data_IF_806436876647
#
_entry.id   IF_806436876647
#
_cell.length_a   1.000
_cell.length_b   1.000
_cell.length_c   1.000
_cell.angle_alpha   90.00
_cell.angle_beta   90.00
_cell.angle_gamma   90.00
#
_symmetry.space_group_name_H-M   'P 1'
#
loop_
_entity.id
_entity.type
_entity.pdbx_description
1 polymer ?
#
# COMPACT_ATOMS: atom_id res chain seq x y z
N UNK A 1 22.57 6.27 19.57
CA UNK A 1 21.30 6.48 18.64
C UNK A 1 20.43 7.57 18.48
N UNK A 2 19.69 7.97 17.82
CA UNK A 2 18.52 8.76 17.21
C UNK A 2 17.73 7.90 16.35
N UNK A 3 16.84 7.61 16.04
CA UNK A 3 15.53 7.55 15.17
C UNK A 3 14.41 7.44 15.43
N UNK A 4 13.48 8.10 13.52
CA UNK A 4 12.05 8.17 13.87
C UNK A 4 11.35 6.85 13.82
N UNK A 5 10.35 6.54 14.42
CA UNK A 5 9.44 5.15 14.12
C UNK A 5 8.14 5.81 14.12
N UNK A 6 7.87 5.30 12.79
CA UNK A 6 6.10 5.20 12.53
C UNK A 6 5.21 4.35 13.52
N UNK A 7 4.45 4.21 13.89
CA UNK A 7 3.27 3.32 14.62
C UNK A 7 2.17 2.54 14.07
N UNK A 8 2.67 1.06 14.10
CA UNK A 8 1.77 0.71 13.47
C UNK A 8 0.37 -0.16 13.97
N UNK A 9 -0.48 -0.41 13.27
CA UNK A 9 -1.63 -0.80 13.99
C UNK A 9 -2.00 -2.03 15.19
N UNK A 10 -0.47 -2.99 14.97
CA UNK A 10 -0.76 -4.03 15.88
C UNK A 10 0.29 -3.65 17.00
N UNK A 11 1.07 -2.53 17.42
CA UNK A 11 1.68 -1.89 18.04
C UNK A 11 0.71 -0.90 19.04
N UNK A 12 -0.36 0.16 18.34
CA UNK A 12 -1.35 0.42 18.89
C UNK A 12 -2.19 -0.14 19.79
N UNK A 13 -2.21 -1.19 19.22
CA UNK A 13 -3.45 -2.47 19.70
C UNK A 13 -2.96 -3.01 20.90
N UNK A 14 -1.88 -3.88 20.74
CA UNK A 14 -1.16 -4.45 21.80
C UNK A 14 -0.25 -3.56 22.99
N UNK A 15 -0.29 -2.62 22.67
CA UNK A 15 0.98 -1.86 23.51
C UNK A 15 2.66 -2.08 23.37
N UNK A 16 3.10 -2.17 22.85
CA UNK A 16 4.33 -2.47 22.57
C UNK A 16 5.18 -1.96 21.46
N UNK A 17 6.25 -1.42 21.48
CA UNK A 17 6.82 -0.71 20.62
C UNK A 17 8.34 -1.81 19.85
N UNK A 18 8.23 -2.27 18.76
CA UNK A 18 9.90 -2.76 18.05
C UNK A 18 10.73 -2.35 18.13
N UNK A 19 11.67 -2.67 18.36
CA UNK A 19 13.15 -2.08 18.07
C UNK A 19 14.07 -3.24 16.92
N UNK A 20 14.48 -1.70 15.91
CA UNK A 20 15.50 -2.02 14.89
C UNK A 20 16.68 -2.65 15.24
N UNK A 21 17.19 -3.52 14.53
CA UNK A 21 18.39 -4.63 14.74
C UNK A 21 19.47 -3.53 15.20
N UNK A 22 19.84 -2.37 14.40
CA UNK A 22 21.09 -1.33 15.02
C UNK A 22 20.51 -1.02 16.19
N UNK A 23 19.28 -0.72 16.91
CA UNK A 23 19.29 -0.39 18.30
C UNK A 23 19.33 -1.20 19.40
N UNK A 24 19.42 -2.20 18.73
CA UNK A 24 19.14 -4.09 20.03
C UNK A 24 20.75 -3.86 20.09
N UNK A 25 22.03 -3.59 19.86
CA UNK A 25 23.04 -3.74 19.75
C UNK A 25 23.31 -2.56 20.89
N UNK A 26 22.25 -1.86 21.37
CA UNK A 26 22.99 -0.54 22.71
C UNK A 26 21.51 -0.95 23.83
N UNK A 27 21.14 -2.20 23.82
CA UNK A 27 20.13 -2.41 24.59
C UNK A 27 20.56 -4.32 25.35
N UNK A 28 19.97 -4.59 26.52
CA UNK A 28 20.50 -5.59 27.32
C UNK A 28 20.39 -6.98 26.39
N UNK A 29 21.10 -7.49 26.93
CA UNK A 29 20.56 -9.03 25.54
C UNK A 29 19.85 -10.24 26.47
N UNK A 30 19.17 -9.64 27.26
CA UNK A 30 17.86 -10.80 28.18
C UNK A 30 17.16 -9.22 28.55
N UNK A 31 16.04 -10.56 28.29
CA UNK A 31 14.49 -10.00 28.66
C UNK A 31 14.56 -9.53 29.92
N UNK A 32 14.12 -8.16 30.01
CA UNK A 32 13.83 -7.81 31.75
C UNK A 32 13.04 -6.28 31.66
N UNK A 33 12.99 -5.84 32.80
CA UNK A 33 12.75 -4.45 32.94
C UNK A 33 13.64 -3.39 32.38
N UNK A 34 13.46 -2.53 31.67
CA UNK A 34 14.24 -1.27 31.52
C UNK A 34 13.69 -0.32 31.82
N UNK A 35 14.83 0.73 31.85
CA UNK A 35 14.34 2.28 32.13
C UNK A 35 14.35 3.27 30.74
N UNK A 36 12.90 3.71 30.77
CA UNK A 36 12.78 3.88 29.89
C UNK A 36 11.72 5.37 30.01
N UNK A 37 12.30 6.47 29.60
CA UNK A 37 11.94 7.98 29.51
C UNK A 37 10.80 8.53 28.36
N UNK A 38 9.47 8.26 29.36
CA UNK A 38 8.31 8.86 28.00
C UNK A 38 7.98 9.94 27.94
N UNK A 39 8.42 11.05 27.24
CA UNK A 39 8.04 12.49 26.91
C UNK A 39 8.70 13.37 28.76
N UNK A 40 9.48 12.91 29.02
CA UNK A 40 11.05 13.13 29.85
C UNK A 40 10.67 12.83 31.14
N UNK A 41 9.57 11.80 31.21
CA UNK A 41 8.86 11.44 32.70
C UNK A 41 9.60 10.10 32.51
N UNK A 42 10.33 9.42 33.89
CA UNK A 42 10.65 8.11 33.61
C UNK A 42 9.60 6.60 33.92
N UNK A 43 9.94 5.72 33.37
CA UNK A 43 9.43 4.78 33.54
C UNK A 43 9.83 3.38 33.13
N UNK A 44 9.29 2.39 34.17
CA UNK A 44 9.89 0.76 34.00
C UNK A 44 9.38 0.42 32.97
N UNK A 45 9.49 -0.31 31.48
CA UNK A 45 9.12 -1.02 30.59
C UNK A 45 9.61 -2.20 30.77
N UNK A 46 8.54 -3.18 30.07
CA UNK A 46 9.60 -4.92 29.94
C UNK A 46 9.46 -4.55 28.83
N UNK A 47 10.94 -5.34 28.20
CA UNK A 47 11.43 -5.45 26.92
C UNK A 47 12.03 -7.13 26.93
N UNK A 48 11.96 -7.28 25.89
CA UNK A 48 11.52 -9.17 25.16
C UNK A 48 12.77 -9.10 24.01
N UNK A 49 13.91 -9.62 24.62
CA UNK A 49 15.19 -10.01 23.50
C UNK A 49 14.62 -11.03 22.68
N UNK A 50 13.92 -11.91 22.57
CA UNK A 50 13.34 -12.50 21.35
C UNK A 50 12.53 -11.95 20.45
N UNK A 51 11.41 -11.03 20.94
CA UNK A 51 10.47 -10.54 20.28
C UNK A 51 11.26 -9.11 19.95
N UNK A 52 12.40 -8.80 20.46
CA UNK A 52 12.81 -7.41 20.32
C UNK A 52 11.03 -6.11 20.26
N UNK A 53 11.02 -6.25 21.35
CA UNK A 53 9.80 -5.12 21.57
C UNK A 53 9.98 -4.60 22.90
N UNK A 54 9.56 -3.66 23.46
CA UNK A 54 9.27 -2.76 24.61
C UNK A 54 7.45 -2.84 24.80
N UNK A 55 7.22 -3.52 25.75
CA UNK A 55 6.01 -3.63 26.30
C UNK A 55 5.65 -2.56 27.13
N UNK A 56 3.63 -2.24 27.52
CA UNK A 56 3.72 -1.10 28.44
C UNK A 56 3.78 0.52 28.12
N UNK A 57 2.99 0.12 26.68
CA UNK A 57 3.11 1.49 26.10
C UNK A 57 1.48 1.89 25.75
N UNK A 58 0.69 0.52 25.90
CA UNK A 58 -0.58 0.70 25.62
C UNK A 58 -1.39 2.50 26.63
N UNK A 59 -0.99 2.46 27.97
CA UNK A 59 -1.82 3.59 28.73
C UNK A 59 -0.87 5.16 27.64
N UNK A 60 0.36 4.87 27.65
CA UNK A 60 1.17 6.40 27.18
C UNK A 60 0.75 6.60 25.78
N UNK A 61 0.39 5.31 25.09
CA UNK A 61 -0.29 5.82 24.00
C UNK A 61 -1.78 6.63 24.01
N UNK A 62 -2.28 6.42 24.81
CA UNK A 62 -3.80 6.13 25.08
C UNK A 62 -3.65 8.15 25.55
N UNK A 63 -2.66 8.52 26.49
CA UNK A 63 -2.85 9.88 27.12
C UNK A 63 -2.43 10.35 26.24
N UNK A 64 -1.16 10.10 25.03
CA UNK A 64 -0.74 11.17 24.32
C UNK A 64 -1.52 10.96 23.19
N UNK A 65 -2.51 10.89 22.64
CA UNK A 65 -3.31 10.28 21.56
C UNK A 65 -2.47 10.00 20.20
N UNK A 66 -1.32 9.26 20.23
CA UNK A 66 -0.48 8.64 19.50
C UNK A 66 -2.11 7.76 19.12
N UNK A 67 -1.84 7.68 17.85
CA UNK A 67 -2.34 6.52 16.27
C UNK A 67 -1.58 5.78 15.51
N UNK A 68 -2.38 4.78 15.19
CA UNK A 68 -1.50 4.53 13.84
C UNK A 68 -0.92 5.70 12.82
N UNK A 69 0.39 5.06 12.45
CA UNK A 69 1.05 6.25 11.49
C UNK A 69 1.25 7.53 12.35
N UNK A 70 1.33 8.03 13.48
CA UNK A 70 1.94 8.51 14.60
C UNK A 70 3.46 8.28 14.26
N UNK A 71 4.08 9.25 14.73
CA UNK A 71 5.46 9.18 14.70
C UNK A 71 6.16 9.62 16.38
N UNK A 72 6.90 8.62 16.48
CA UNK A 72 7.85 9.04 17.52
C UNK A 72 9.13 9.08 17.44
N UNK A 73 9.82 9.97 18.25
CA UNK A 73 11.46 9.96 18.46
C UNK A 73 11.87 8.75 19.40
N UNK A 74 13.02 8.19 19.50
CA UNK A 74 13.49 7.49 19.98
C UNK A 74 14.90 7.75 19.97
N UNK A 75 15.45 7.98 21.36
CA UNK A 75 16.68 8.01 21.59
C UNK A 75 17.36 6.83 22.35
N UNK A 76 18.21 6.24 22.00
CA UNK A 76 19.23 5.54 23.13
C UNK A 76 20.33 6.02 23.38
N UNK A 77 20.84 5.79 24.35
CA UNK A 77 22.23 6.42 25.32
C UNK A 77 22.64 5.97 26.04
N UNK A 78 23.85 5.09 26.14
CA UNK A 78 24.31 4.50 27.16
C UNK A 78 23.20 3.58 28.06
N UNK A 79 22.59 2.22 27.22
CA UNK A 79 21.29 1.68 27.49
C UNK A 79 20.34 1.97 28.04
N UNK A 80 19.85 3.82 28.18
CA UNK A 80 18.90 4.59 28.47
C UNK A 80 17.81 5.01 27.51
N UNK A 81 16.66 4.64 27.09
CA UNK A 81 16.02 5.09 26.54
C UNK A 81 15.15 6.05 26.61
N UNK A 82 14.72 7.29 25.50
CA UNK A 82 13.83 8.21 25.31
C UNK A 82 13.03 7.65 24.36
N UNK A 83 11.51 8.07 24.43
CA UNK A 83 10.74 8.05 23.56
C UNK A 83 9.74 9.18 23.91
N UNK A 84 10.38 10.40 23.17
CA UNK A 84 8.96 11.39 22.90
C UNK A 84 8.12 11.36 21.74
N UNK A 85 6.53 11.47 21.75
CA UNK A 85 5.88 12.03 21.27
C UNK A 85 5.18 13.24 21.37
N UNK A 86 5.54 14.41 20.31
CA UNK A 86 5.02 15.63 20.29
C UNK A 86 4.02 15.80 19.36
N UNK A 87 2.68 16.26 20.30
CA UNK A 87 1.40 15.97 19.66
C UNK A 87 1.19 17.12 18.73
N UNK A 88 2.01 17.21 17.74
CA UNK A 88 2.49 18.24 16.79
C UNK A 88 0.87 18.52 15.75
N UNK A 89 -0.16 18.85 15.75
CA UNK A 89 -0.89 19.47 14.90
C UNK A 89 -0.28 20.63 14.15
N UNK A 90 0.85 20.92 14.54
CA UNK A 90 2.09 21.57 13.36
C UNK A 90 2.93 20.80 12.74
N UNK A 91 3.31 19.62 13.04
CA UNK A 91 4.28 18.19 12.20
C UNK A 91 3.68 17.59 11.30
N UNK A 92 2.20 17.46 11.37
CA UNK A 92 1.28 16.55 10.60
C UNK A 92 1.01 17.69 9.38
N UNK A 93 0.82 18.85 10.28
CA UNK A 93 0.50 19.81 9.17
C UNK A 93 2.10 20.47 7.97
N UNK A 94 2.94 20.24 9.11
CA UNK A 94 4.30 20.74 8.23
C UNK A 94 4.78 19.57 7.25
N UNK A 95 4.59 18.31 7.82
CA UNK A 95 4.63 17.42 6.66
C UNK A 95 3.92 16.96 5.49
N UNK A 96 2.40 17.49 5.90
CA UNK A 96 1.34 18.17 5.04
C UNK A 96 1.98 18.97 4.13
N UNK A 97 2.27 20.08 4.63
CA UNK A 97 2.81 21.35 3.49
C UNK A 97 3.80 21.12 3.41
N UNK A 98 4.70 20.46 3.34
CA UNK A 98 6.15 20.14 2.82
C UNK A 98 5.68 18.97 1.50
N UNK A 99 4.35 18.02 1.76
CA UNK A 99 3.81 17.26 0.94
C UNK A 99 2.98 18.13 0.12
N UNK A 100 2.85 19.32 0.00
CA UNK A 100 2.33 20.42 -0.94
C UNK A 100 3.17 20.83 -1.81
N UNK A 101 4.38 20.35 -1.91
CA UNK A 101 5.30 20.92 -2.83
C UNK A 101 6.07 20.20 -3.87
N UNK A 102 5.52 18.99 -4.05
CA UNK A 102 5.68 18.22 -4.93
C UNK A 102 5.11 18.60 -6.34
N UNK A 103 5.94 19.64 -6.90
CA UNK A 103 4.93 19.94 -8.88
C UNK A 103 5.35 18.49 -9.67
N UNK A 104 4.27 18.18 -9.70
CA UNK A 104 4.10 17.18 -10.56
C UNK A 104 4.13 17.10 -12.01
N UNK A 105 3.72 18.35 -12.09
CA UNK A 105 3.35 19.01 -13.88
C UNK A 105 4.68 18.73 -14.66
N UNK A 106 5.65 18.35 -13.76
CA UNK A 106 7.25 17.85 -14.86
C UNK A 106 7.19 16.47 -15.41
N UNK A 107 6.05 15.74 -15.08
CA UNK A 107 6.05 14.48 -15.28
C UNK A 107 5.11 14.35 -16.43
N UNK A 108 5.72 13.24 -17.19
CA UNK A 108 4.60 13.08 -18.11
C UNK A 108 3.99 11.75 -18.17
N UNK A 109 2.87 11.86 -18.97
CA UNK A 109 2.29 10.15 -19.46
C UNK A 109 2.80 9.13 -19.06
N UNK A 110 3.67 8.71 -19.45
CA UNK A 110 4.76 7.76 -19.27
C UNK A 110 5.30 7.40 -18.51
N UNK A 111 5.92 8.60 -17.83
CA UNK A 111 6.54 8.42 -16.17
C UNK A 111 5.43 8.18 -15.27
N UNK A 112 4.23 8.76 -15.38
CA UNK A 112 3.12 8.49 -14.56
C UNK A 112 2.73 7.16 -14.66
N UNK A 113 2.80 6.35 -15.62
CA UNK A 113 2.02 5.44 -15.94
C UNK A 113 3.06 4.04 -14.92
N UNK A 114 4.28 4.39 -15.64
CA UNK A 114 5.58 3.63 -14.60
C UNK A 114 5.89 3.65 -13.41
N UNK A 115 5.78 5.10 -12.56
CA UNK A 115 5.67 4.96 -11.40
C UNK A 115 4.56 3.98 -10.84
N UNK A 116 3.27 4.06 -11.41
CA UNK A 116 2.39 3.34 -10.72
C UNK A 116 2.05 1.86 -11.05
N UNK A 117 2.76 1.81 -12.61
CA UNK A 117 2.94 0.14 -12.67
C UNK A 117 4.23 -0.34 -11.85
N UNK A 118 4.91 0.20 -11.57
CA UNK A 118 5.88 -0.36 -10.59
C UNK A 118 5.38 -0.12 -8.94
N UNK A 119 4.27 0.82 -8.81
CA UNK A 119 4.15 0.34 -7.10
C UNK A 119 2.73 -0.91 -7.11
N UNK A 120 2.46 -1.14 -8.27
CA UNK A 120 1.11 -2.16 -8.58
C UNK A 120 2.27 -3.74 -8.19
N UNK A 121 3.29 -3.61 -9.59
CA UNK A 121 4.29 -5.08 -8.92
C UNK A 121 5.01 -4.82 -7.68
N UNK A 122 5.24 -3.94 -7.16
CA UNK A 122 5.44 -3.89 -5.42
C UNK A 122 4.37 -4.68 -4.48
N UNK A 123 3.08 -4.18 -4.75
CA UNK A 123 2.18 -4.41 -3.95
C UNK A 123 1.66 -6.33 -4.01
N UNK A 124 1.73 -6.83 -5.62
CA UNK A 124 1.70 -7.75 -5.79
C UNK A 124 3.09 -8.79 -5.33
N UNK A 125 4.16 -8.55 -5.40
CA UNK A 125 4.90 -9.06 -4.65
C UNK A 125 5.17 -9.33 -3.10
N UNK A 126 4.78 -8.17 -2.49
CA UNK A 126 5.18 -7.52 -1.24
C UNK A 126 3.81 -8.83 -0.85
N UNK A 127 2.29 -8.72 -0.90
CA UNK A 127 1.33 -9.10 -0.70
C UNK A 127 1.10 -10.69 -0.73
N UNK A 128 1.84 -11.20 -1.89
CA UNK A 128 1.97 -12.35 -2.61
C UNK A 128 2.88 -13.39 -2.05
N UNK A 129 4.35 -12.95 -1.16
CA UNK A 129 4.61 -13.90 -0.37
C UNK A 129 5.32 -14.81 -0.91
N UNK A 130 5.48 -14.56 -1.67
CA UNK A 130 6.99 -15.87 -2.62
C UNK A 130 6.19 -16.60 -3.39
N UNK A 131 4.62 -16.41 -3.17
CA UNK A 131 3.74 -17.63 -3.79
C UNK A 131 3.54 -17.02 -5.78
N UNK A 132 3.71 -15.78 -6.03
CA UNK A 132 3.73 -14.99 -7.31
C UNK A 132 5.17 -14.67 -7.65
N UNK A 133 5.01 -15.07 -9.29
CA UNK A 133 6.43 -14.16 -9.83
C UNK A 133 5.32 -13.19 -10.85
N UNK A 134 5.90 -11.79 -10.77
CA UNK A 134 6.07 -10.43 -11.74
C UNK A 134 6.91 -10.46 -13.27
N UNK A 135 6.39 -10.64 -14.05
CA UNK A 135 6.92 -10.49 -15.42
C UNK A 135 6.42 -8.81 -15.84
N UNK A 136 7.68 -7.75 -16.53
CA UNK A 136 7.34 -6.91 -17.00
C UNK A 136 8.01 -7.02 -18.83
N UNK A 137 7.15 -7.20 -19.57
CA UNK A 137 7.15 -7.26 -21.50
C UNK A 137 8.07 -6.36 -21.34
N UNK A 138 9.35 -6.12 -22.56
CA UNK A 138 10.01 -5.86 -23.51
C UNK A 138 9.08 -4.75 -24.20
N UNK A 139 8.40 -5.74 -24.75
CA UNK A 139 7.80 -5.26 -25.97
C UNK A 139 6.17 -5.23 -25.64
N UNK A 140 5.55 -3.79 -25.67
CA UNK A 140 4.34 -3.51 -24.97
C UNK A 140 3.69 -3.05 -26.66
N UNK A 141 3.20 -4.46 -27.52
CA UNK A 141 1.91 -4.33 -28.39
C UNK A 141 0.59 -4.25 -27.84
N UNK A 142 0.23 -5.09 -26.86
CA UNK A 142 -0.40 -5.26 -26.59
C UNK A 142 -1.70 -5.02 -25.49
N UNK A 143 -0.84 -3.79 -24.69
CA UNK A 143 -1.60 -3.08 -23.88
C UNK A 143 -1.55 -3.93 -22.48
N UNK A 144 -0.50 -5.36 -22.09
CA UNK A 144 -0.03 -5.38 -21.29
C UNK A 144 1.27 -5.12 -20.76
N UNK A 145 0.80 -4.43 -19.78
CA UNK A 145 2.23 -4.03 -18.35
C UNK A 145 2.79 -5.02 -17.58
N UNK A 146 1.95 -6.27 -16.97
CA UNK A 146 2.39 -7.04 -16.14
C UNK A 146 1.81 -8.60 -16.49
N UNK A 147 2.87 -9.33 -16.18
CA UNK A 147 2.57 -11.40 -16.77
C UNK A 147 2.48 -11.64 -15.22
N UNK A 148 1.83 -12.45 -14.65
CA UNK A 148 1.78 -12.72 -13.32
C UNK A 148 1.13 -13.97 -13.00
N UNK A 149 2.17 -15.00 -12.61
CA UNK A 149 1.63 -16.56 -12.49
C UNK A 149 2.47 -17.19 -11.18
N UNK A 150 1.52 -17.60 -10.66
CA UNK A 150 2.19 -18.95 -8.70
C UNK A 150 3.13 -19.75 -9.21
N UNK A 151 3.82 -19.41 -8.58
CA UNK A 151 5.08 -20.65 -8.29
C UNK A 151 3.96 -22.28 -8.65
N UNK A 152 5.35 -23.17 -9.57
CA UNK A 152 4.85 -24.40 -9.58
C UNK A 152 3.77 -24.80 -11.13
N UNK A 153 3.18 -23.20 -11.47
CA UNK A 153 2.13 -23.19 -12.27
C UNK A 153 2.33 -22.41 -13.71
N UNK A 154 2.09 -22.75 -15.14
CA UNK A 154 1.92 -22.64 -15.89
C UNK A 154 1.13 -21.19 -16.56
N UNK A 155 -0.18 -21.37 -15.42
CA UNK A 155 -0.32 -20.64 -15.91
C UNK A 155 -0.83 -19.33 -15.36
N UNK A 156 -1.72 -17.93 -16.42
CA UNK A 156 -0.73 -17.19 -16.04
C UNK A 156 -2.08 -16.10 -16.37
N UNK A 157 -1.63 -14.96 -15.57
CA UNK A 157 -2.56 -13.30 -15.89
C UNK A 157 -1.68 -12.59 -16.30
N UNK A 158 -3.00 -12.04 -17.38
CA UNK A 158 -2.36 -10.32 -17.71
C UNK A 158 -2.72 -9.39 -17.64
N UNK A 159 -2.07 -8.79 -17.27
CA UNK A 159 -2.76 -6.87 -16.38
C UNK A 159 -2.29 -6.10 -16.83
N UNK A 160 -3.31 -5.36 -17.32
CA UNK A 160 -3.20 -4.03 -17.97
C UNK A 160 -3.14 -2.97 -16.80
N UNK A 161 -2.49 -1.99 -16.30
CA UNK A 161 -2.33 -1.01 -15.32
C UNK A 161 -2.66 -0.01 -15.94
N UNK A 162 -3.62 0.83 -15.42
CA UNK A 162 -3.94 2.00 -15.71
C UNK A 162 -3.91 3.07 -14.11
N UNK A 163 -3.76 4.50 -14.43
CA UNK A 163 -3.50 5.85 -13.30
C UNK A 163 -4.27 6.89 -13.47
N UNK A 164 -4.37 7.09 -12.76
CA UNK A 164 -4.82 8.60 -12.67
C UNK A 164 -4.48 9.68 -11.49
N UNK A 165 -3.64 10.67 -11.62
CA UNK A 165 -3.40 11.40 -10.89
C UNK A 165 -4.69 12.28 -10.29
N UNK A 166 -5.32 13.18 -11.46
CA UNK A 166 -6.51 13.99 -10.70
C UNK A 166 -7.70 13.26 -10.62
N UNK A 167 -7.74 11.76 -9.99
CA UNK A 167 -8.29 10.97 -9.61
C UNK A 167 -9.14 11.43 -8.27
N UNK A 168 -8.59 11.55 -7.48
CA UNK A 168 -8.96 12.07 -6.32
C UNK A 168 -9.70 14.08 -6.01
N UNK A 169 -9.33 14.21 -6.78
CA UNK A 169 -9.53 15.75 -6.72
C UNK A 169 -10.82 15.77 -7.36
N UNK A 170 -11.07 14.98 -8.63
CA UNK A 170 -12.23 14.64 -9.26
C UNK A 170 -13.14 13.79 -8.26
N UNK A 171 -13.19 12.90 -7.70
CA UNK A 171 -14.07 11.61 -7.02
C UNK A 171 -14.06 10.59 -8.10
N UNK A 172 -13.71 10.77 -8.90
CA UNK A 172 -13.68 9.73 -10.33
C UNK A 172 -12.20 9.13 -10.83
N UNK A 173 -12.38 7.73 -10.95
CA UNK A 173 -11.75 7.30 -12.12
C UNK A 173 -11.94 7.36 -13.45
N UNK A 174 -11.47 7.88 -14.02
CA UNK A 174 -12.17 8.20 -15.74
C UNK A 174 -10.89 7.68 -16.83
N UNK A 175 -10.91 5.93 -16.99
CA UNK A 175 -10.00 5.36 -17.90
C UNK A 175 -10.80 5.14 -19.01
N UNK A 176 -9.95 5.45 -19.84
CA UNK A 176 -10.01 4.77 -21.61
C UNK A 176 -8.95 3.36 -21.53
N UNK A 177 -9.89 2.44 -22.70
CA UNK A 177 -8.98 1.08 -22.54
C UNK A 177 -9.71 0.72 -23.94
N UNK A 178 -8.32 0.83 -24.77
CA UNK A 178 -8.34 -0.19 -26.11
C UNK A 178 -8.39 -1.55 -25.69
N UNK A 179 -9.26 -2.32 -25.91
CA UNK A 179 -9.68 -3.59 -25.60
C UNK A 179 -9.21 -4.38 -27.12
N UNK A 180 -8.50 -5.70 -26.46
CA UNK A 180 -8.50 -6.72 -27.69
C UNK A 180 -9.87 -7.28 -26.96
N UNK A 181 -9.87 -8.48 -28.21
CA UNK A 181 -10.74 -9.69 -27.77
C UNK A 181 -10.92 -10.08 -26.10
N UNK A 182 -11.71 -10.28 -25.24
CA UNK A 182 -11.63 -10.56 -23.96
C UNK A 182 -11.38 -11.65 -23.79
N UNK A 183 -10.06 -12.03 -22.92
CA UNK A 183 -9.72 -13.35 -22.50
C UNK A 183 -10.09 -13.64 -21.37
N UNK A 184 -9.89 -14.31 -20.47
CA UNK A 184 -10.67 -15.10 -18.81
C UNK A 184 -8.89 -14.27 -17.98
N UNK A 185 -8.00 -15.17 -18.35
CA UNK A 185 -6.56 -14.49 -18.01
C UNK A 185 -6.21 -13.14 -17.92
N UNK A 186 -7.07 -12.14 -18.50
CA UNK A 186 -6.87 -10.67 -19.04
C UNK A 186 -7.85 -9.79 -18.10
N UNK A 187 -7.03 -9.08 -17.09
CA UNK A 187 -7.45 -7.91 -16.40
C UNK A 187 -7.03 -6.36 -16.39
N UNK A 188 -8.07 -5.54 -15.91
CA UNK A 188 -7.50 -4.03 -15.61
C UNK A 188 -6.92 -4.08 -14.58
N UNK A 189 -6.21 -3.74 -13.82
CA UNK A 189 -5.51 -2.73 -12.91
C UNK A 189 -5.63 -1.53 -12.55
N UNK A 190 -6.67 -0.79 -12.34
CA UNK A 190 -6.54 1.00 -12.24
C UNK A 190 -6.56 1.27 -10.65
N UNK A 191 -5.75 2.42 -10.33
CA UNK A 191 -5.38 3.20 -9.06
C UNK A 191 -5.68 4.64 -9.64
N UNK A 192 -6.18 5.27 -8.00
CA UNK A 192 -5.89 6.60 -8.17
C UNK A 192 -4.48 7.31 -7.37
N UNK A 193 -3.96 7.83 -8.16
CA UNK A 193 -2.46 8.31 -7.31
C UNK A 193 -3.06 9.29 -6.87
N UNK A 194 -2.37 9.10 -5.73
CA UNK A 194 -2.76 10.89 -4.06
C UNK A 194 -1.41 11.87 -4.37
N UNK A 195 -1.83 12.95 -5.05
CA UNK A 195 -0.43 13.78 -5.23
C UNK A 195 -0.18 14.52 -3.89
N UNK A 196 -1.14 14.18 -2.97
CA UNK A 196 -0.35 14.86 -1.37
C UNK A 196 0.22 13.65 -0.19
N UNK A 197 -0.24 12.54 -1.01
CA UNK A 197 0.34 11.32 -0.16
C UNK A 197 1.59 10.51 -0.50
N UNK A 198 1.22 11.31 -2.11
CA UNK A 198 2.54 10.22 -3.08
C UNK A 198 2.50 8.98 -3.19
N UNK A 199 1.29 8.24 -2.84
CA UNK A 199 0.99 6.71 -2.73
C UNK A 199 -0.50 6.57 -3.12
N UNK A 200 -0.41 5.37 -3.75
CA UNK A 200 -1.75 5.01 -4.38
C UNK A 200 -2.70 5.06 -3.30
N UNK A 201 -4.02 5.72 -3.84
CA UNK A 201 -5.09 5.43 -2.94
C UNK A 201 -5.23 3.60 -1.94
N UNK A 202 -6.16 3.66 -1.40
CA UNK A 202 -6.21 2.03 -0.44
C UNK A 202 -7.00 1.21 -1.36
N UNK A 203 -7.73 2.04 -2.34
CA UNK A 203 -8.79 0.95 -2.82
C UNK A 203 -8.04 1.00 -4.50
N UNK A 204 -8.16 -0.28 -5.25
CA UNK A 204 -7.99 -0.22 -6.20
C UNK A 204 -9.36 -0.87 -7.23
N UNK A 205 -9.10 -0.82 -8.39
CA UNK A 205 -9.88 -1.37 -9.43
C UNK A 205 -9.66 -2.90 -9.89
N UNK A 206 -10.21 -3.67 -9.74
CA UNK A 206 -9.73 -5.03 -10.58
C UNK A 206 -10.38 -5.20 -11.57
N UNK A 207 -10.69 -5.54 -12.40
CA UNK A 207 -11.88 -5.83 -14.07
C UNK A 207 -11.11 -6.75 -14.77
N UNK A 208 -11.88 -7.98 -14.89
CA UNK A 208 -11.95 -8.56 -15.82
C UNK A 208 -12.22 -7.65 -17.36
N UNK A 209 -11.11 -8.34 -18.11
CA UNK A 209 -11.31 -7.61 -19.55
C UNK A 209 -12.80 -7.83 -20.22
N UNK A 210 -13.70 -9.01 -19.82
CA UNK A 210 -14.87 -8.96 -20.20
C UNK A 210 -15.66 -7.94 -19.78
N UNK A 211 -15.61 -7.88 -18.31
CA UNK A 211 -16.41 -6.85 -17.88
C UNK A 211 -16.44 -5.05 -18.64
N UNK A 212 -15.17 -5.11 -19.05
CA UNK A 212 -14.71 -3.99 -19.42
C UNK A 212 -16.10 -3.66 -20.67
N UNK A 213 -15.89 -4.58 -21.30
CA UNK A 213 -16.90 -4.76 -23.14
C UNK A 213 -17.69 -4.84 -22.23
N UNK A 214 -18.57 -5.60 -21.75
CA UNK A 214 -19.76 -5.60 -21.43
C UNK A 214 -20.54 -4.56 -20.60
N UNK A 215 -19.54 -3.47 -19.69
CA UNK A 215 -20.49 -2.81 -18.82
C UNK A 215 -19.93 -1.42 -19.29
N UNK A 216 -18.54 -1.03 -19.93
CA UNK A 216 -18.07 0.01 -20.52
C UNK A 216 -18.77 1.07 -21.65
N UNK A 217 -18.05 1.80 -21.64
CA UNK A 217 -19.19 2.78 -22.66
C UNK A 217 -18.15 2.94 -23.97
N UNK A 218 -18.97 2.39 -24.84
CA UNK A 218 -18.29 2.20 -26.18
C UNK A 218 -17.93 3.74 -26.84
N UNK A 219 -16.41 3.83 -27.27
CA UNK A 219 -16.58 5.49 -27.71
C UNK A 219 -15.92 5.32 -29.49
N UNK A 220 -15.27 3.70 -29.44
CA UNK A 220 -15.04 3.81 -31.10
C UNK A 220 -13.70 3.09 -31.19
N UNK A 221 -13.57 2.31 -32.54
CA UNK A 221 -11.89 1.95 -32.71
C UNK A 221 -11.46 1.05 -31.33
N UNK A 222 -12.61 0.38 -31.04
CA UNK A 222 -12.56 -1.08 -29.79
C UNK A 222 -11.78 0.04 -28.29
N UNK A 223 -12.11 1.27 -28.74
CA UNK A 223 -12.10 2.04 -26.77
C UNK A 223 -13.30 1.77 -26.49
N UNK A 224 -12.91 1.99 -25.13
CA UNK A 224 -14.09 1.50 -24.20
C UNK A 224 -13.69 2.74 -22.66
N UNK A 225 -14.47 3.17 -22.21
CA UNK A 225 -14.38 4.28 -21.01
C UNK A 225 -15.08 3.71 -20.11
N UNK A 226 -14.07 3.92 -18.92
CA UNK A 226 -15.02 3.39 -17.36
C UNK A 226 -15.04 4.88 -16.31
N UNK A 227 -16.08 5.02 -15.84
CA UNK A 227 -16.55 5.84 -14.89
C UNK A 227 -16.78 5.11 -13.55
N UNK A 228 -15.53 5.05 -12.66
CA UNK A 228 -16.16 4.45 -11.79
C UNK A 228 -16.12 5.62 -10.48
N UNK A 229 -16.85 5.56 -9.33
CA UNK A 229 -16.85 6.23 -8.77
C UNK A 229 -16.11 6.26 -7.59
N UNK A 230 -14.90 7.65 -6.87
CA UNK A 230 -13.85 6.83 -5.81
C UNK A 230 -15.10 7.49 -4.17
N UNK A 231 -16.34 7.20 -3.97
CA UNK A 231 -16.84 7.16 -3.08
C UNK A 231 -17.73 6.06 -2.74
N UNK A 232 -17.04 5.21 -1.49
CA UNK A 232 -17.74 3.54 -1.31
C UNK A 232 -19.14 3.38 -1.22
N UNK A 233 -19.73 4.58 -1.06
CA UNK A 233 -21.35 4.43 -1.11
C UNK A 233 -22.26 4.32 -2.23
N UNK A 234 -21.22 4.60 -3.64
CA UNK A 234 -21.48 4.93 -4.83
C UNK A 234 -22.41 3.91 -5.23
N UNK A 235 -23.40 3.81 -5.93
CA UNK A 235 -24.42 3.35 -6.56
C UNK A 235 -24.26 2.72 -8.39
N UNK A 236 -22.76 3.09 -8.55
CA UNK A 236 -21.72 3.32 -9.85
C UNK A 236 -21.49 1.77 -9.76
N UNK A 237 -21.61 0.79 -11.21
CA UNK A 237 -21.58 -0.28 -11.56
C UNK A 237 -20.00 -1.11 -11.18
N UNK A 238 -18.99 -0.07 -10.97
CA UNK A 238 -18.10 -0.54 -10.86
C UNK A 238 -17.16 -0.85 -9.67
N UNK A 239 -18.19 -0.23 -8.53
CA UNK A 239 -17.99 -0.46 -6.76
C UNK A 239 -17.58 -2.10 -6.58
N UNK A 240 -18.30 -3.21 -7.56
CA UNK A 240 -17.77 -4.46 -7.42
C UNK A 240 -16.77 -4.50 -7.30
N UNK A 241 -16.16 -3.96 -8.25
CA UNK A 241 -14.75 -4.05 -8.49
C UNK A 241 -13.41 -3.55 -7.78
N UNK A 242 -14.09 -2.86 -7.29
CA UNK A 242 -12.79 -1.80 -5.99
C UNK A 242 -12.78 -3.19 -4.99
N UNK A 243 -11.25 -3.30 -5.04
CA UNK A 243 -10.57 -4.14 -3.54
C UNK A 243 -9.31 -3.21 -3.06
N UNK A 244 -9.74 -3.39 -1.57
CA UNK A 244 -8.34 -3.37 -1.26
C UNK A 244 -6.81 -3.39 -1.50
N UNK A 245 -5.89 -2.17 -1.68
CA UNK A 245 -4.53 -3.03 -2.08
C UNK A 245 -3.84 -3.88 -1.66
N UNK A 246 -4.32 -4.72 -0.25
CA UNK A 246 -3.98 -5.57 0.63
C UNK A 246 -4.29 -6.97 -0.24
N UNK A 247 -5.65 -6.91 -1.00
CA UNK A 247 -6.08 -7.77 -1.33
C UNK A 247 -5.95 -8.03 -2.47
N UNK A 248 -4.94 -7.30 -3.47
CA UNK A 248 -4.48 -7.47 -4.48
C UNK A 248 -4.05 -8.77 -4.97
N UNK A 249 -3.09 -9.32 -4.00
CA UNK A 249 -2.24 -10.38 -4.38
C UNK A 249 -3.27 -11.74 -3.89
N UNK A 250 -4.15 -11.58 -3.00
CA UNK A 250 -5.17 -12.51 -3.00
C UNK A 250 -6.02 -12.99 -4.03
N UNK A 251 -6.44 -11.87 -4.64
CA UNK A 251 -7.93 -11.77 -5.33
C UNK A 251 -6.94 -12.20 -7.26
N UNK A 252 -5.76 -12.33 -7.07
CA UNK A 252 -4.95 -12.50 -8.10
C UNK A 252 -4.56 -14.42 -8.01
N UNK A 253 -4.41 -14.55 -7.05
CA UNK A 253 -4.21 -15.75 -6.57
C UNK A 253 -5.46 -16.68 -6.78
N UNK A 254 -6.79 -16.10 -6.20
CA UNK A 254 -8.06 -16.95 -6.74
C UNK A 254 -8.63 -17.09 -8.06
N UNK A 255 -8.05 -15.99 -8.82
CA UNK A 255 -8.19 -16.42 -10.35
C UNK A 255 -7.35 -17.05 -10.99
N UNK A 256 -6.41 -16.99 -10.63
CA UNK A 256 -5.23 -18.29 -11.23
C UNK A 256 -5.78 -20.04 -10.87
N UNK A 257 -6.45 -19.89 -9.67
CA UNK A 257 -6.73 -21.01 -8.81
C UNK A 257 -8.29 -21.46 -9.67
N UNK A 258 -9.07 -20.29 -9.65
CA UNK A 258 -10.24 -20.61 -10.75
C UNK A 258 -10.50 -20.74 -12.47
N UNK A 259 -9.20 -20.28 -12.98
CA UNK A 259 -8.47 -20.29 -14.36
C UNK A 259 -8.06 -22.05 -14.58
N UNK A 260 -7.39 -22.51 -13.35
CA UNK A 260 -7.02 -23.84 -12.74
C UNK A 260 -7.90 -24.81 -12.77
N UNK A 261 -9.42 -24.52 -13.03
CA UNK A 261 -10.75 -25.60 -12.79
C UNK A 261 -11.01 -25.68 -14.17
N UNK A 262 -10.96 -24.62 -15.30
CA UNK A 262 -11.52 -25.18 -16.31
C UNK A 262 -10.44 -25.38 -17.28
N UNK A 263 -8.85 -25.73 -17.16
CA UNK A 263 -7.88 -26.14 -17.90
C UNK A 263 -7.14 -27.55 -17.40
N UNK A 264 -7.88 -28.49 -17.12
CA UNK A 264 -7.24 -30.15 -17.25
C UNK A 264 -6.87 -30.57 -18.29
#
# INVERSE_FOLDING_TARGET
MKYERKIIGVEKRLGFMYIPSKAQELLPDVSGTINVTLNGKPKRLNYNVDYNRIFGLTEWYRKQGIDVESIVSVKIENGKIAISYENDVTQASKLIRAKKTLDLSGLTSVEKGDIVEDRIKELILLYGQGLLSVYKPVVDKEGIDLIINKGGSYKVLFIQVKSRFNAVEKGKLVLTIKMQPPHYSYHIVAAAFNPETLELEDNLLLIPSSSVIADGIKLGSGKYRIMASLKPDSNDKWQKYFIHKNELASRLIEQLEEISKYLQ
#
